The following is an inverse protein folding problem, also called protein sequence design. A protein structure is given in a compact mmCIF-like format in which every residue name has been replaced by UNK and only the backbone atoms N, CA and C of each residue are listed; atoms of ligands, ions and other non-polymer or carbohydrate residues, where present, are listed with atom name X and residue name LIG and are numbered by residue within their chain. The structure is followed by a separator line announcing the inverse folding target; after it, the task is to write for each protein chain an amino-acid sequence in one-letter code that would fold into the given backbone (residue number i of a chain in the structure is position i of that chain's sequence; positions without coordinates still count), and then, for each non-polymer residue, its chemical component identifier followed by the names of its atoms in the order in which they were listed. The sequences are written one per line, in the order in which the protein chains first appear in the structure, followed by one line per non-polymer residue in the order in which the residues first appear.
data_IF_800235891415
#
_entry.id   IF_800235891415
#
_cell.length_a   1.000
_cell.length_b   1.000
_cell.length_c   1.000
_cell.angle_alpha   90.00
_cell.angle_beta   90.00
_cell.angle_gamma   90.00
#
_symmetry.space_group_name_H-M   'P 1'
#
loop_
_entity.id
_entity.type
_entity.pdbx_description
1 polymer ?
#
# COMPACT_ATOMS: atom_id res chain seq x y z
N UNK A 1 -15.93 21.96 -20.20
CA UNK A 1 -15.44 21.74 -18.85
C UNK A 1 -13.79 21.43 -19.16
N UNK A 2 -13.24 21.64 -17.78
CA UNK A 2 -11.72 21.30 -18.31
C UNK A 2 -11.31 19.48 -17.65
N UNK A 3 -10.74 18.77 -18.34
CA UNK A 3 -11.01 17.72 -18.25
C UNK A 3 -9.72 16.92 -17.37
N UNK A 4 -10.28 16.47 -16.25
CA UNK A 4 -8.41 15.70 -14.91
C UNK A 4 -9.02 14.41 -15.71
N UNK A 5 -7.72 14.15 -14.62
CA UNK A 5 -6.89 12.39 -14.82
C UNK A 5 -6.63 12.60 -13.43
N UNK A 6 -7.00 10.88 -12.99
CA UNK A 6 -6.85 10.28 -11.83
C UNK A 6 -5.06 10.25 -11.65
N UNK A 7 -4.28 10.08 -11.11
CA UNK A 7 -3.15 9.69 -10.58
C UNK A 7 -3.08 9.03 -9.88
N UNK A 8 -2.74 7.56 -10.01
CA UNK A 8 -3.11 6.49 -9.93
C UNK A 8 -4.15 5.82 -9.59
N UNK A 9 -4.42 4.72 -9.25
CA UNK A 9 -5.83 3.82 -8.73
C UNK A 9 -6.04 3.79 -6.90
N UNK A 10 -7.15 3.50 -7.12
CA UNK A 10 -7.77 3.22 -5.41
C UNK A 10 -8.25 2.05 -6.03
N UNK A 11 -8.18 1.40 -5.37
CA UNK A 11 -8.90 -0.41 -5.58
C UNK A 11 -10.50 -0.05 -5.16
N UNK A 12 -11.75 -1.05 -5.84
CA UNK A 12 -12.79 -0.74 -5.22
C UNK A 12 -13.01 -1.31 -3.72
N UNK A 13 -12.08 -1.63 -3.49
CA UNK A 13 -12.35 -2.55 -1.84
C UNK A 13 -11.09 -1.37 -0.89
N UNK A 14 -10.91 -0.25 -1.71
CA UNK A 14 -9.84 0.66 -0.81
C UNK A 14 -10.60 2.05 -0.74
N UNK A 15 -10.63 2.18 0.20
CA UNK A 15 -11.04 3.78 1.11
C UNK A 15 -10.04 4.54 0.65
N UNK A 16 -9.61 6.02 0.14
CA UNK A 16 -8.16 6.63 0.47
C UNK A 16 -8.71 8.06 -0.44
N UNK A 17 -6.93 8.62 -0.44
CA UNK A 17 -7.15 10.04 -1.16
C UNK A 17 -6.39 10.12 -2.83
N UNK A 18 -7.50 9.97 -3.54
CA UNK A 18 -7.40 10.07 -4.96
C UNK A 18 -6.80 11.60 -5.43
N UNK A 19 -5.62 11.67 -6.40
CA UNK A 19 -4.78 12.92 -6.00
C UNK A 19 -5.67 13.35 -8.23
N UNK A 20 -6.24 13.98 -8.36
CA UNK A 20 -6.39 14.47 -9.87
C UNK A 20 -5.95 15.59 -10.52
N UNK A 21 -5.63 15.61 -11.60
CA UNK A 21 -4.50 16.84 -12.78
C UNK A 21 -5.48 16.48 -13.84
N UNK A 22 -5.25 17.88 -14.12
CA UNK A 22 -5.43 18.42 -15.49
C UNK A 22 -4.59 18.28 -16.67
N UNK A 23 -3.38 18.10 -15.92
CA UNK A 23 -2.11 17.55 -16.75
C UNK A 23 -1.61 16.13 -16.84
N UNK A 24 -2.17 15.64 -17.80
CA UNK A 24 -1.78 14.35 -18.35
C UNK A 24 -0.25 13.73 -18.45
N UNK A 25 0.81 14.83 -18.97
CA UNK A 25 2.15 14.19 -18.59
C UNK A 25 2.60 14.22 -17.00
N UNK A 26 2.23 15.01 -16.18
CA UNK A 26 2.51 15.36 -14.45
C UNK A 26 1.61 13.49 -14.36
N UNK A 27 0.61 13.45 -15.01
CA UNK A 27 -0.50 12.28 -14.19
C UNK A 27 0.96 11.09 -14.04
N UNK A 28 1.25 11.19 -15.43
CA UNK A 28 2.38 10.17 -15.99
C UNK A 28 3.39 9.83 -15.40
N UNK A 29 3.99 11.49 -15.05
CA UNK A 29 4.96 11.16 -14.02
C UNK A 29 5.12 10.65 -12.80
N UNK A 30 3.73 10.53 -12.12
CA UNK A 30 3.55 10.46 -11.10
C UNK A 30 3.21 9.20 -10.90
N UNK A 31 2.89 8.49 -11.95
CA UNK A 31 2.69 7.32 -12.04
C UNK A 31 3.30 6.57 -12.57
N UNK A 32 4.88 6.60 -12.93
CA UNK A 32 5.77 6.00 -14.03
C UNK A 32 6.72 5.40 -12.50
N UNK A 33 6.64 3.88 -12.70
CA UNK A 33 7.44 2.88 -12.18
C UNK A 33 8.85 3.36 -11.30
N UNK A 34 9.49 4.21 -12.76
CA UNK A 34 11.06 4.17 -12.32
C UNK A 34 11.40 5.34 -11.70
N UNK A 35 10.36 6.03 -11.33
CA UNK A 35 10.15 7.51 -10.21
C UNK A 35 10.85 6.68 -9.09
N UNK A 36 10.67 5.40 -8.37
CA UNK A 36 10.26 5.00 -7.23
C UNK A 36 10.09 5.87 -5.98
N UNK A 37 8.91 6.66 -6.15
CA UNK A 37 8.19 7.70 -5.33
C UNK A 37 7.73 6.56 -3.95
N UNK A 38 8.01 7.38 -2.43
CA UNK A 38 7.39 6.59 -1.19
C UNK A 38 5.88 6.70 -1.62
N UNK A 39 5.23 6.02 -1.33
CA UNK A 39 3.56 6.04 -1.08
C UNK A 39 3.39 5.54 0.29
N UNK A 40 2.54 6.09 1.06
CA UNK A 40 2.33 6.03 2.32
C UNK A 40 0.91 5.83 2.39
N UNK A 41 0.38 4.56 3.20
CA UNK A 41 -0.69 4.07 3.34
C UNK A 41 -1.27 4.03 4.90
N UNK A 42 -2.64 4.87 5.46
CA UNK A 42 -3.26 3.94 6.31
C UNK A 42 -4.04 3.09 6.13
N UNK A 43 -4.01 1.86 6.36
CA UNK A 43 -4.42 0.52 6.52
C UNK A 43 -5.33 0.24 7.46
N UNK A 44 -6.73 -0.31 7.83
CA UNK A 44 -7.51 -0.94 8.88
C UNK A 44 -7.25 -2.27 8.31
N UNK A 45 -6.61 -3.06 9.41
CA UNK A 45 -6.83 -4.63 9.39
C UNK A 45 -7.15 -5.34 10.74
N UNK A 46 -7.87 -6.05 10.53
CA UNK A 46 -8.51 -7.13 11.37
C UNK A 46 -7.70 -7.85 12.31
N UNK A 47 -7.90 -8.01 13.39
CA UNK A 47 -7.65 -9.08 14.43
C UNK A 47 -6.31 -8.05 15.04
N UNK A 48 -5.22 -9.04 15.55
CA UNK A 48 -4.16 -8.18 16.78
C UNK A 48 -3.09 -8.57 15.78
N UNK A 49 -2.54 -7.72 14.84
CA UNK A 49 -1.30 -8.13 14.67
C UNK A 49 -0.05 -7.89 15.66
N UNK A 50 0.67 -9.11 15.27
CA UNK A 50 2.00 -9.06 16.04
C UNK A 50 3.32 -8.60 15.62
N UNK A 51 4.25 -7.52 16.32
CA UNK A 51 4.92 -7.18 16.04
C UNK A 51 6.00 -8.24 14.90
N UNK A 52 6.13 -9.05 15.57
CA UNK A 52 7.15 -10.48 14.82
C UNK A 52 6.28 -10.88 13.35
N UNK A 53 5.12 -10.69 12.90
CA UNK A 53 4.97 -10.47 11.50
C UNK A 53 5.31 -9.31 10.91
N UNK A 54 5.32 -7.69 11.47
CA UNK A 54 6.04 -7.10 10.62
C UNK A 54 7.53 -6.63 10.32
N UNK A 55 8.46 -7.85 11.27
CA UNK A 55 9.55 -7.87 11.00
C UNK A 55 9.83 -8.75 9.47
N UNK A 56 9.04 -9.46 8.94
CA UNK A 56 9.06 -10.54 8.03
C UNK A 56 8.98 -9.46 6.77
N UNK A 57 8.29 -9.00 7.32
CA UNK A 57 7.60 -7.49 5.93
C UNK A 57 8.39 -6.56 5.61
N UNK A 58 9.26 -6.21 6.74
CA UNK A 58 10.27 -5.21 6.47
C UNK A 58 11.61 -5.68 6.13
N UNK A 59 11.48 -7.24 6.10
CA UNK A 59 12.98 -7.90 5.12
C UNK A 59 12.57 -8.35 4.15
N UNK A 60 11.18 -8.38 3.29
CA UNK A 60 10.45 -8.77 2.09
C UNK A 60 10.01 -10.34 2.58
N UNK A 61 9.15 -10.72 2.38
CA UNK A 61 8.34 -12.08 2.41
C UNK A 61 8.12 -12.65 0.45
N UNK A 62 8.05 -13.83 0.65
CA UNK A 62 7.61 -14.99 -0.19
C UNK A 62 6.12 -15.63 0.55
N UNK A 63 5.22 -14.96 -0.38
CA UNK A 63 4.02 -15.54 0.01
C UNK A 63 3.86 -16.51 -1.66
N UNK A 64 3.05 -17.54 -1.20
CA UNK A 64 2.23 -18.32 -3.06
C UNK A 64 2.76 -17.80 -4.00
N UNK A 65 4.21 -17.70 -3.73
CA UNK A 65 5.47 -17.50 -4.64
C UNK A 65 5.39 -15.97 -5.27
N UNK A 66 5.16 -15.44 -4.67
CA UNK A 66 5.33 -14.13 -4.76
C UNK A 66 5.99 -13.15 -3.74
N UNK A 67 7.33 -12.81 -4.32
CA UNK A 67 8.07 -12.11 -3.74
C UNK A 67 7.88 -10.67 -3.44
N UNK A 68 7.36 -10.27 -2.69
CA UNK A 68 7.95 -9.48 -2.01
C UNK A 68 8.65 -8.30 -1.37
N UNK A 69 8.90 -7.30 -2.48
CA UNK A 69 9.96 -6.20 -1.42
C UNK A 69 9.95 -5.91 0.03
N UNK A 70 10.99 -5.35 0.94
CA UNK A 70 10.80 -4.59 1.89
C UNK A 70 9.67 -3.68 1.70
N UNK A 71 8.59 -3.84 2.86
CA UNK A 71 7.97 -3.00 3.41
C UNK A 71 8.20 -2.08 4.49
N UNK A 72 7.99 -0.87 4.28
CA UNK A 72 7.94 -0.27 6.49
C UNK A 72 6.88 -0.32 6.50
N UNK A 73 6.36 -0.23 8.12
CA UNK A 73 5.25 -1.10 8.51
C UNK A 73 5.50 -0.42 10.12
N UNK A 74 4.41 0.03 10.27
CA UNK A 74 4.16 0.82 11.75
C UNK A 74 3.01 0.88 12.04
N UNK A 75 2.45 0.15 13.34
CA UNK A 75 1.46 0.20 13.97
C UNK A 75 0.80 1.41 14.65
N UNK A 76 0.02 2.00 14.20
CA UNK A 76 -0.43 3.42 14.61
C UNK A 76 -1.13 3.52 16.11
N UNK A 77 -2.00 2.71 15.92
CA UNK A 77 -3.54 2.29 17.26
C UNK A 77 -3.70 0.73 16.97
N UNK A 78 -3.93 0.50 18.13
CA UNK A 78 -5.17 -0.80 18.16
C UNK A 78 -6.12 -0.61 19.06
N UNK A 79 -7.58 -1.18 18.33
CA UNK A 79 -8.59 -0.67 19.04
C UNK A 79 -9.85 -1.87 18.68
N UNK A 80 -9.96 -2.42 19.84
CA UNK A 80 -10.81 -3.64 19.96
C UNK A 80 -10.63 -4.89 19.32
N UNK A 81 -10.87 -5.23 17.67
CA UNK A 81 -10.50 -6.36 17.35
C UNK A 81 -9.78 -5.90 15.99
N UNK A 82 -9.44 -4.40 15.76
CA UNK A 82 -9.17 -3.75 14.55
C UNK A 82 -7.78 -3.34 15.33
N UNK A 83 -6.93 -3.23 14.08
CA UNK A 83 -5.72 -2.59 14.01
C UNK A 83 -5.22 -1.29 12.96
N UNK A 84 -4.60 -0.16 12.95
CA UNK A 84 -4.22 0.89 12.10
C UNK A 84 -2.79 0.74 12.14
N UNK A 85 -2.37 0.59 10.66
CA UNK A 85 -0.92 0.77 10.17
C UNK A 85 -0.87 1.68 9.41
N UNK A 86 0.62 2.41 9.48
CA UNK A 86 0.99 2.91 8.36
C UNK A 86 1.72 1.98 7.76
N UNK A 87 1.62 2.47 6.45
CA UNK A 87 2.55 1.33 5.22
C UNK A 87 3.56 2.32 4.16
N UNK A 88 4.50 2.34 4.48
CA UNK A 88 5.09 2.71 3.53
C UNK A 88 5.51 2.40 2.25
N UNK A 89 5.36 2.26 1.12
CA UNK A 89 6.14 1.30 -0.13
C UNK A 89 6.63 2.17 -1.16
N UNK A 90 7.76 1.73 -1.74
CA UNK A 90 8.89 2.43 -3.11
C UNK A 90 7.68 1.72 -3.94
N UNK A 91 7.39 2.42 -4.69
CA UNK A 91 6.60 1.64 -5.97
C UNK A 91 7.98 1.03 -7.12
N UNK A 92 7.90 -0.31 -7.86
CA UNK A 92 8.84 -0.61 -8.83
C UNK A 92 8.20 -1.80 -9.50
N UNK A 93 7.73 -2.32 -10.87
CA UNK A 93 7.57 -2.72 -11.30
C UNK A 93 6.22 -3.57 -11.16
N UNK A 94 5.75 -3.54 -9.83
CA UNK A 94 4.56 -4.75 -9.55
C UNK A 94 3.84 -3.56 -8.71
N UNK A 95 2.21 -4.54 -8.90
CA UNK A 95 0.81 -3.61 -8.35
C UNK A 95 1.24 -3.15 -7.01
N UNK A 96 0.71 -1.82 -6.65
CA UNK A 96 0.38 -1.94 -5.15
C UNK A 96 -0.20 -3.20 -3.90
N UNK A 97 -1.50 -3.29 -5.29
CA UNK A 97 -2.68 -3.95 -4.36
C UNK A 97 -1.79 -5.28 -4.32
N UNK A 98 -0.96 -5.71 -5.17
CA UNK A 98 -0.45 -7.31 -4.70
C UNK A 98 -0.17 -6.97 -3.36
N UNK A 99 0.81 -5.67 -2.88
CA UNK A 99 1.26 -6.05 -1.29
C UNK A 99 0.63 -5.43 0.02
N UNK A 100 -0.23 -5.04 -0.64
CA UNK A 100 -1.98 -4.48 0.31
C UNK A 100 -2.51 -5.78 0.71
N UNK A 101 -2.85 -6.61 -0.26
CA UNK A 101 -3.56 -8.07 0.17
C UNK A 101 -2.75 -8.76 0.40
N UNK A 102 -1.18 -8.58 0.45
CA UNK A 102 -0.63 -9.71 1.03
C UNK A 102 -0.13 -9.64 2.85
N UNK A 103 -0.63 -8.27 2.75
CA UNK A 103 -0.79 -7.57 4.28
C UNK A 103 -1.16 -8.20 5.46
N UNK A 104 -3.03 -7.77 4.42
CA UNK A 104 -4.48 -8.71 4.78
C UNK A 104 -4.06 -10.06 5.38
N UNK A 105 -3.45 -10.72 4.55
CA UNK A 105 -3.28 -12.40 4.36
C UNK A 105 -2.41 -12.42 6.11
N UNK A 106 -1.34 -11.90 6.00
CA UNK A 106 -0.28 -11.86 7.25
C UNK A 106 -0.74 -11.34 8.29
N UNK A 107 -1.31 -10.46 8.60
CA UNK A 107 -2.16 -9.84 9.82
C UNK A 107 -3.59 -10.86 10.39
N UNK A 108 -4.40 -11.19 9.33
CA UNK A 108 -5.75 -12.16 9.60
C UNK A 108 -5.54 -13.23 9.59
N UNK A 109 -6.11 -13.91 10.47
CA UNK A 109 -6.98 -15.55 10.14
C UNK A 109 -8.38 -14.45 10.07
#
# INVERSE_FOLDING_TARGET
MPRVVSVGRLDLDSEGLILLTNNGELANLLEAPSTNWLRQYKVRVYGRPQISGFDKLRLGVTLEGIKYKPIRIELERQTGSNAWLNIALREGKKSRDTQINGLNRLTGE
#
